data_IF_014449113183
#
_entry.id   IF_014449113183
#
_cell.length_a   1.000
_cell.length_b   1.000
_cell.length_c   1.000
_cell.angle_alpha   90.00
_cell.angle_beta   90.00
_cell.angle_gamma   90.00
#
_symmetry.space_group_name_H-M   'P 1'
#
loop_
_entity.id
_entity.type
_entity.pdbx_description
1 polymer ?
#
# COMPACT_ATOMS: atom_id res chain seq x y z
N UNK A 1 -44.04 15.26 -62.87
CA UNK A 1 -44.18 15.56 -60.91
C UNK A 1 -43.65 14.13 -60.59
N UNK A 2 -42.61 14.44 -59.92
CA UNK A 2 -41.86 13.53 -59.16
C UNK A 2 -42.75 12.48 -58.15
N UNK A 3 -43.09 10.88 -58.59
CA UNK A 3 -43.90 10.26 -58.04
C UNK A 3 -43.21 9.90 -56.53
N UNK A 4 -44.57 10.59 -55.42
CA UNK A 4 -44.23 10.56 -53.91
C UNK A 4 -43.69 9.15 -53.67
N UNK A 5 -44.60 7.80 -54.17
CA UNK A 5 -43.63 6.72 -53.87
C UNK A 5 -42.98 6.45 -53.64
N UNK A 6 -41.11 7.50 -54.53
CA UNK A 6 -40.00 7.28 -54.78
C UNK A 6 -39.41 7.70 -53.24
N UNK A 7 -40.13 8.76 -52.60
CA UNK A 7 -39.50 8.71 -51.20
C UNK A 7 -39.71 8.02 -50.77
N UNK A 8 -41.02 7.70 -49.85
CA UNK A 8 -41.34 6.75 -48.85
C UNK A 8 -40.34 5.41 -49.53
N UNK A 9 -40.26 5.18 -50.62
CA UNK A 9 -38.73 3.68 -50.86
C UNK A 9 -37.43 3.87 -50.55
N UNK A 10 -37.24 5.62 -50.85
CA UNK A 10 -35.83 6.46 -50.06
C UNK A 10 -35.98 6.35 -48.26
N UNK A 11 -36.91 6.42 -48.46
CA UNK A 11 -37.31 6.45 -46.55
C UNK A 11 -37.40 5.30 -46.09
N UNK A 12 -37.68 4.37 -46.49
CA UNK A 12 -37.81 2.92 -45.98
C UNK A 12 -36.78 2.38 -45.92
N UNK A 13 -35.36 2.58 -47.00
CA UNK A 13 -34.37 1.69 -47.52
C UNK A 13 -33.42 2.84 -46.44
N UNK A 14 -33.80 3.62 -45.92
CA UNK A 14 -32.79 4.42 -45.21
C UNK A 14 -33.16 4.08 -43.72
N UNK A 15 -34.44 3.47 -43.28
CA UNK A 15 -34.68 3.32 -42.08
C UNK A 15 -34.32 2.01 -41.74
N UNK A 16 -34.30 0.93 -43.54
CA UNK A 16 -33.52 -0.20 -42.83
C UNK A 16 -31.88 -0.28 -42.91
N UNK A 17 -31.11 0.67 -43.18
CA UNK A 17 -29.97 1.02 -43.00
C UNK A 17 -29.82 1.05 -41.69
N UNK A 18 -30.39 2.07 -40.83
CA UNK A 18 -30.28 2.01 -39.87
C UNK A 18 -30.49 1.36 -38.39
N UNK A 19 -31.58 0.15 -39.21
CA UNK A 19 -31.62 -0.97 -38.09
C UNK A 19 -30.89 -2.00 -38.49
N UNK A 20 -30.26 -2.23 -39.97
CA UNK A 20 -29.25 -3.25 -39.95
C UNK A 20 -27.62 -2.98 -39.43
N UNK A 21 -27.48 -1.85 -39.25
CA UNK A 21 -26.47 -1.31 -38.48
C UNK A 21 -26.32 -1.23 -36.89
N UNK A 22 -25.71 -2.93 -36.58
CA UNK A 22 -26.02 -2.74 -35.09
C UNK A 22 -25.29 -1.79 -34.67
N UNK A 23 -26.30 -1.02 -33.75
CA UNK A 23 -24.82 0.40 -33.02
C UNK A 23 -24.27 -0.29 -31.75
N UNK A 24 -23.94 -0.99 -32.03
CA UNK A 24 -22.63 -1.49 -30.52
C UNK A 24 -22.12 -0.37 -30.40
N UNK A 25 -22.12 0.20 -29.05
CA UNK A 25 -21.91 1.15 -28.28
C UNK A 25 -20.40 0.84 -27.64
N UNK A 26 -19.35 1.48 -28.03
CA UNK A 26 -18.18 1.15 -27.92
C UNK A 26 -17.92 2.05 -26.18
N UNK A 27 -18.27 0.90 -25.49
CA UNK A 27 -18.30 1.44 -24.01
C UNK A 27 -17.99 0.56 -22.84
N UNK A 28 -18.25 -0.46 -22.41
CA UNK A 28 -18.36 -1.52 -21.41
C UNK A 28 -18.72 -2.57 -22.02
N UNK A 29 -17.38 -3.62 -21.82
CA UNK A 29 -17.64 -4.88 -21.86
C UNK A 29 -18.91 -5.62 -21.01
N UNK A 30 -19.47 -6.12 -21.40
CA UNK A 30 -20.52 -7.26 -20.71
C UNK A 30 -19.96 -8.23 -19.71
N UNK A 31 -20.99 -8.13 -18.71
CA UNK A 31 -20.23 -9.36 -18.06
C UNK A 31 -19.97 -10.89 -17.98
N UNK A 32 -20.64 -11.08 -19.14
CA UNK A 32 -20.76 -12.05 -20.16
C UNK A 32 -19.61 -11.99 -21.25
N UNK A 33 -18.99 -11.00 -22.06
CA UNK A 33 -17.22 -10.92 -22.09
C UNK A 33 -16.62 -11.08 -21.83
N UNK A 34 -16.25 -10.70 -20.30
CA UNK A 34 -15.61 -11.04 -19.48
C UNK A 34 -15.38 -12.15 -18.90
N UNK A 35 -15.90 -13.26 -18.57
CA UNK A 35 -16.17 -14.51 -18.62
C UNK A 35 -14.88 -15.32 -19.40
N UNK A 36 -14.46 -15.34 -20.04
CA UNK A 36 -13.49 -15.86 -20.55
C UNK A 36 -12.19 -15.82 -20.14
N UNK A 37 -12.28 -14.44 -19.95
CA UNK A 37 -11.01 -13.41 -19.20
C UNK A 37 -10.76 -13.60 -17.98
N UNK A 38 -12.05 -13.69 -17.03
CA UNK A 38 -11.89 -14.42 -15.84
C UNK A 38 -11.47 -15.89 -15.42
N UNK A 39 -11.76 -16.75 -16.98
CA UNK A 39 -11.64 -18.08 -17.12
C UNK A 39 -9.60 -18.14 -17.16
N UNK A 40 -9.21 -17.76 -18.14
CA UNK A 40 -7.58 -17.41 -17.44
C UNK A 40 -6.94 -16.46 -16.51
N UNK A 41 -7.87 -15.77 -15.94
CA UNK A 41 -7.58 -15.18 -14.56
C UNK A 41 -7.30 -16.61 -13.29
N UNK A 42 -8.53 -17.14 -13.38
CA UNK A 42 -8.25 -18.13 -12.11
C UNK A 42 -7.27 -19.23 -12.61
N UNK A 43 -7.31 -19.57 -14.13
CA UNK A 43 -6.17 -20.70 -14.31
C UNK A 43 -4.27 -20.07 -13.75
N UNK A 44 -4.33 -18.96 -14.16
CA UNK A 44 -3.05 -18.11 -14.10
C UNK A 44 -2.53 -17.79 -12.69
N UNK A 45 -4.07 -17.49 -11.67
CA UNK A 45 -3.43 -17.55 -10.28
C UNK A 45 -4.35 -18.49 -9.43
N UNK A 46 -4.49 -19.99 -9.96
CA UNK A 46 -4.78 -21.02 -9.25
C UNK A 46 -5.77 -20.83 -8.35
N UNK A 47 -6.69 -19.88 -8.81
CA UNK A 47 -8.19 -20.02 -8.61
C UNK A 47 -9.02 -21.34 -8.06
N UNK A 48 -9.79 -21.30 -7.02
CA UNK A 48 -10.59 -22.52 -6.65
C UNK A 48 -12.16 -22.21 -6.55
N UNK A 49 -12.35 -21.50 -7.22
CA UNK A 49 -13.82 -21.23 -7.99
C UNK A 49 -14.72 -22.09 -8.84
N UNK A 50 -13.63 -23.05 -9.28
CA UNK A 50 -14.59 -23.57 -10.69
C UNK A 50 -15.79 -24.65 -10.04
N UNK A 51 -15.72 -25.36 -8.76
CA UNK A 51 -16.60 -26.55 -8.36
C UNK A 51 -17.81 -25.48 -7.43
N UNK A 52 -18.16 -24.05 -6.65
CA UNK A 52 -18.21 -22.99 -6.09
C UNK A 52 -18.98 -22.21 -6.86
N UNK A 53 -20.35 -22.66 -7.64
CA UNK A 53 -20.89 -21.62 -8.71
C UNK A 53 -21.29 -20.09 -7.92
N UNK A 54 -22.07 -20.21 -7.07
CA UNK A 54 -22.50 -19.22 -6.02
C UNK A 54 -20.91 -18.15 -6.02
N UNK A 55 -19.94 -18.44 -5.43
CA UNK A 55 -18.58 -18.02 -5.22
C UNK A 55 -17.99 -17.54 -6.84
N UNK A 56 -17.96 -18.32 -7.63
CA UNK A 56 -17.45 -17.81 -8.83
C UNK A 56 -17.84 -16.43 -9.46
N UNK A 57 -19.81 -16.95 -9.28
CA UNK A 57 -20.49 -15.52 -9.68
C UNK A 57 -20.30 -14.11 -9.07
N UNK A 58 -19.63 -14.49 -7.54
CA UNK A 58 -19.68 -13.48 -7.29
C UNK A 58 -18.33 -12.74 -7.37
N UNK A 59 -17.10 -13.54 -7.43
CA UNK A 59 -16.00 -13.31 -7.60
C UNK A 59 -15.61 -12.72 -9.21
N UNK A 60 -16.19 -13.04 -10.04
CA UNK A 60 -16.43 -12.52 -11.44
C UNK A 60 -17.05 -11.24 -11.15
N UNK A 61 -18.43 -10.86 -10.92
CA UNK A 61 -18.67 -9.74 -10.09
C UNK A 61 -17.28 -8.71 -9.79
N UNK A 62 -16.65 -9.18 -8.57
CA UNK A 62 -15.61 -8.58 -8.20
C UNK A 62 -14.46 -7.85 -9.46
N UNK A 63 -14.06 -9.15 -10.14
CA UNK A 63 -12.99 -8.69 -10.96
C UNK A 63 -13.73 -7.96 -12.13
N UNK A 64 -14.93 -8.19 -12.85
CA UNK A 64 -15.69 -7.19 -13.64
C UNK A 64 -14.89 -5.91 -12.85
N UNK A 65 -15.50 -5.33 -11.86
CA UNK A 65 -15.58 -4.47 -10.82
C UNK A 65 -13.80 -3.84 -10.90
N UNK A 66 -12.59 -4.79 -10.75
CA UNK A 66 -11.90 -4.24 -11.21
C UNK A 66 -10.85 -4.07 -12.37
N UNK A 67 -11.37 -5.12 -13.20
CA UNK A 67 -10.55 -4.67 -14.65
C UNK A 67 -11.22 -2.75 -15.16
N UNK A 68 -12.47 -2.85 -14.86
CA UNK A 68 -13.08 -1.38 -15.02
C UNK A 68 -12.24 -0.18 -14.42
N UNK A 69 -11.86 -0.33 -13.19
CA UNK A 69 -10.97 0.44 -12.29
C UNK A 69 -9.71 0.61 -13.19
N UNK A 70 -8.93 -0.45 -13.17
CA UNK A 70 -7.94 -0.90 -13.97
C UNK A 70 -7.66 0.15 -15.32
N UNK A 71 -8.59 -0.18 -15.67
CA UNK A 71 -8.98 0.71 -17.23
C UNK A 71 -8.94 2.02 -16.91
N UNK A 72 -9.81 2.64 -16.15
CA UNK A 72 -10.14 3.78 -15.67
C UNK A 72 -8.63 4.01 -15.14
N UNK A 73 -7.77 3.71 -14.29
CA UNK A 73 -6.69 4.37 -13.43
C UNK A 73 -6.03 4.21 -14.35
N UNK A 74 -5.44 3.52 -16.02
CA UNK A 74 -4.93 3.84 -16.88
C UNK A 74 -5.23 4.92 -17.98
N UNK A 75 -6.46 5.22 -17.42
CA UNK A 75 -6.62 6.29 -18.37
C UNK A 75 -6.57 7.78 -17.71
N UNK A 76 -6.75 7.77 -16.43
CA UNK A 76 -6.26 8.97 -15.98
C UNK A 76 -5.02 8.79 -15.51
N UNK A 77 -4.34 8.15 -15.16
CA UNK A 77 -2.96 8.89 -14.94
C UNK A 77 -2.24 9.43 -15.84
N UNK A 78 -1.52 10.40 -14.92
CA UNK A 78 -1.01 11.82 -15.67
C UNK A 78 0.43 11.84 -15.46
N UNK A 79 1.06 12.02 -16.69
CA UNK A 79 2.53 11.85 -16.67
C UNK A 79 3.55 11.48 -17.73
N UNK A 80 4.25 12.30 -18.35
CA UNK A 80 5.48 11.46 -19.06
C UNK A 80 5.17 10.05 -19.38
N UNK A 81 5.04 9.10 -20.40
CA UNK A 81 4.97 7.54 -20.43
C UNK A 81 6.42 7.14 -19.78
N UNK A 82 7.05 7.61 -19.31
CA UNK A 82 8.28 7.05 -18.36
C UNK A 82 7.99 7.12 -16.56
N UNK A 83 6.89 7.77 -16.39
CA UNK A 83 6.90 7.89 -15.19
C UNK A 83 5.48 7.98 -14.63
N UNK A 84 4.92 6.77 -15.49
CA UNK A 84 3.49 6.94 -15.55
C UNK A 84 3.30 5.75 -14.77
N UNK A 85 2.33 5.51 -13.47
CA UNK A 85 1.71 3.87 -13.08
C UNK A 85 1.22 3.42 -14.06
N UNK A 86 1.80 2.08 -14.24
CA UNK A 86 0.45 0.82 -15.08
C UNK A 86 0.27 0.33 -14.22
N UNK A 87 -1.46 0.03 -14.23
CA UNK A 87 -2.29 -0.87 -13.40
C UNK A 87 -2.20 -2.30 -14.13
N UNK A 88 -2.43 -3.23 -13.60
CA UNK A 88 -2.97 -4.49 -13.98
C UNK A 88 -3.22 -5.30 -13.23
N UNK A 89 -3.91 -6.64 -13.90
CA UNK A 89 -4.34 -8.03 -13.16
C UNK A 89 -3.67 -8.32 -12.06
N UNK A 90 -3.90 -8.30 -10.41
CA UNK A 90 -3.01 -8.96 -9.35
C UNK A 90 -3.88 -10.44 -9.06
N UNK A 91 -3.28 -10.86 -8.04
CA UNK A 91 -4.11 -12.24 -7.67
C UNK A 91 -5.32 -11.61 -6.58
N UNK A 92 -5.01 -10.50 -6.29
CA UNK A 92 -6.26 -9.68 -5.66
C UNK A 92 -7.59 -8.78 -6.30
N UNK A 93 -7.63 -9.35 -7.80
CA UNK A 93 -8.49 -8.57 -8.51
C UNK A 93 -9.58 -9.03 -8.56
N UNK A 94 -10.06 -10.10 -7.82
CA UNK A 94 -11.39 -11.07 -7.72
C UNK A 94 -11.87 -10.40 -6.31
N UNK A 95 -11.27 -9.43 -5.46
CA UNK A 95 -11.80 -9.19 -3.86
C UNK A 95 -12.54 -7.70 -3.94
N UNK A 96 -13.83 -7.87 -2.93
CA UNK A 96 -14.21 -6.26 -3.11
C UNK A 96 -13.44 -5.70 -1.79
N UNK A 97 -13.39 -4.16 -1.87
CA UNK A 97 -12.42 -3.57 -1.26
C UNK A 97 -12.53 -3.39 -0.16
N UNK A 98 -13.83 -3.37 0.66
CA UNK A 98 -14.18 -4.47 2.07
C UNK A 98 -13.69 -5.39 2.29
N UNK A 99 -13.85 -6.76 1.25
CA UNK A 99 -13.12 -7.89 1.84
C UNK A 99 -11.53 -7.63 1.68
N UNK A 100 -10.94 -7.14 0.90
CA UNK A 100 -9.42 -6.68 0.96
C UNK A 100 -9.25 -6.01 2.26
N UNK A 101 -9.79 -5.31 2.90
CA UNK A 101 -8.98 -4.58 3.91
C UNK A 101 -9.61 -5.30 5.45
N UNK A 102 -10.91 -6.28 5.11
CA UNK A 102 -11.39 -6.94 6.53
C UNK A 102 -9.91 -8.14 6.50
N UNK A 103 -9.76 -8.87 5.34
CA UNK A 103 -8.66 -9.72 5.69
C UNK A 103 -7.17 -9.83 5.50
N UNK A 104 -6.70 -8.21 4.58
CA UNK A 104 -5.06 -7.54 4.91
C UNK A 104 -4.75 -6.67 5.70
N UNK A 105 -5.57 -5.98 5.93
CA UNK A 105 -5.31 -4.47 6.90
C UNK A 105 -6.01 -4.67 8.23
N UNK A 106 -7.03 -5.77 8.34
CA UNK A 106 -7.51 -5.41 10.08
C UNK A 106 -6.42 -6.10 11.13
N UNK A 107 -6.09 -4.99 11.51
CA UNK A 107 -4.52 -5.01 12.61
C UNK A 107 -5.13 -5.75 13.63
N UNK A 108 -5.78 -7.23 13.67
CA UNK A 108 -6.54 -8.09 14.78
C UNK A 108 -8.06 -7.08 14.89
N UNK A 109 -9.08 -7.76 15.25
CA UNK A 109 -10.05 -7.60 15.79
C UNK A 109 -9.71 -7.75 17.10
N UNK A 110 -9.94 -6.56 17.71
CA UNK A 110 -9.74 -6.38 19.18
C UNK A 110 -10.56 -7.65 19.95
N UNK A 111 -9.88 -8.45 20.81
CA UNK A 111 -10.58 -8.80 21.70
C UNK A 111 -11.07 -8.26 22.61
N UNK A 112 -12.63 -8.09 22.63
CA UNK A 112 -13.35 -7.10 23.09
C UNK A 112 -13.42 -8.34 24.52
N UNK A 113 -13.07 -8.05 25.25
CA UNK A 113 -13.49 -8.39 26.77
C UNK A 113 -14.55 -7.53 27.07
N UNK A 114 -15.66 -8.24 27.28
CA UNK A 114 -16.54 -7.20 27.46
C UNK A 114 -16.61 -6.66 28.62
N UNK A 115 -16.10 -5.73 28.32
CA UNK A 115 -16.38 -4.64 29.56
C UNK A 115 -17.97 -4.09 29.29
N UNK A 116 -18.49 -4.35 30.34
CA UNK A 116 -19.73 -3.53 30.47
C UNK A 116 -19.85 -2.23 30.87
N UNK A 117 -19.22 -1.40 30.22
CA UNK A 117 -19.23 0.21 30.45
C UNK A 117 -19.65 1.04 28.87
N UNK A 118 -20.75 1.79 29.12
CA UNK A 118 -20.48 2.74 28.32
C UNK A 118 -21.23 2.37 26.50
N UNK A 119 -22.69 2.81 26.50
CA UNK A 119 -23.52 3.54 25.44
C UNK A 119 -22.73 4.80 25.00
N UNK A 120 -22.33 5.41 24.30
CA UNK A 120 -22.17 6.55 23.71
C UNK A 120 -20.79 6.84 22.64
N UNK A 121 -20.50 6.71 21.55
CA UNK A 121 -19.70 7.49 20.66
C UNK A 121 -19.74 7.54 19.68
N UNK A 122 -20.92 8.17 19.09
CA UNK A 122 -21.72 8.50 17.97
C UNK A 122 -21.79 10.56 18.08
N UNK A 123 -20.24 11.06 18.06
CA UNK A 123 -20.71 12.54 17.55
C UNK A 123 -19.21 12.92 18.16
N UNK A 124 -18.51 13.45 16.95
CA UNK A 124 -17.13 14.23 17.17
C UNK A 124 -16.03 13.24 16.22
N UNK A 125 -16.39 13.25 15.20
CA UNK A 125 -15.21 13.15 14.23
C UNK A 125 -14.95 14.99 14.13
N UNK A 126 -13.72 15.27 14.85
CA UNK A 126 -13.14 16.39 14.60
C UNK A 126 -11.61 16.26 15.94
N UNK A 127 -10.43 16.23 15.13
CA UNK A 127 -9.36 15.94 16.13
C UNK A 127 -9.34 14.71 16.17
N UNK A 128 -8.26 13.82 15.25
CA UNK A 128 -7.02 13.23 15.14
C UNK A 128 -5.69 13.85 15.11
N UNK A 129 -5.02 14.26 16.44
CA UNK A 129 -3.78 13.93 15.80
C UNK A 129 -3.29 12.02 15.94
N UNK A 130 -2.48 11.71 15.45
CA UNK A 130 -2.75 10.02 15.32
C UNK A 130 -1.27 10.24 16.52
N UNK A 131 -1.44 10.27 18.06
CA UNK A 131 -0.07 9.55 18.62
C UNK A 131 0.50 8.29 18.43
N UNK A 132 1.45 8.44 18.17
CA UNK A 132 2.41 7.54 18.09
C UNK A 132 2.51 6.42 19.25
N UNK A 133 1.71 5.21 18.87
CA UNK A 133 1.50 4.12 19.58
C UNK A 133 2.66 3.13 19.34
N UNK A 134 4.08 3.83 20.31
CA UNK A 134 5.10 3.35 21.00
C UNK A 134 5.54 4.12 21.98
N UNK A 135 4.92 4.31 23.09
CA UNK A 135 5.61 5.09 24.63
C UNK A 135 6.36 3.63 24.90
N UNK A 136 7.45 3.68 24.39
CA UNK A 136 8.68 2.27 25.20
C UNK A 136 8.61 1.72 26.56
N UNK A 137 7.86 2.72 27.17
CA UNK A 137 7.93 2.45 28.68
C UNK A 137 6.91 1.29 29.52
N UNK A 138 6.15 1.05 28.46
CA UNK A 138 4.69 0.38 28.92
C UNK A 138 4.48 -1.66 28.59
N UNK A 139 5.78 -1.91 28.45
CA UNK A 139 5.90 -3.32 28.33
C UNK A 139 7.72 -3.60 29.46
N UNK A 140 7.51 -3.10 30.31
CA UNK A 140 8.33 -3.93 31.90
C UNK A 140 7.89 -4.00 32.57
N UNK A 141 7.62 -5.13 32.99
CA UNK A 141 7.35 -5.24 34.66
C UNK A 141 8.36 -5.57 35.41
N UNK A 142 8.37 -4.62 36.71
CA UNK A 142 9.40 -4.60 37.74
C UNK A 142 10.00 -5.95 38.02
N UNK A 143 9.42 -7.41 37.72
CA UNK A 143 10.26 -8.42 38.08
C UNK A 143 11.29 -8.64 36.19
N UNK A 144 11.20 -8.33 35.42
CA UNK A 144 11.80 -7.93 34.22
C UNK A 144 13.13 -7.29 34.51
N UNK A 145 13.18 -6.43 35.15
CA UNK A 145 13.77 -5.51 35.13
C UNK A 145 15.26 -5.68 36.32
N UNK A 146 14.86 -6.91 36.91
CA UNK A 146 15.33 -7.66 38.46
C UNK A 146 15.98 -8.33 37.43
N UNK A 147 15.89 -9.39 36.66
CA UNK A 147 16.24 -10.17 36.02
C UNK A 147 17.72 -10.09 34.49
N UNK A 148 17.59 -8.53 34.74
CA UNK A 148 19.15 -8.26 33.56
C UNK A 148 19.80 -7.72 34.65
N UNK A 149 21.17 -8.40 35.25
CA UNK A 149 22.07 -7.97 35.86
C UNK A 149 23.24 -6.79 35.32
N UNK A 150 23.65 -6.05 36.04
CA UNK A 150 24.37 -4.76 35.81
C UNK A 150 25.31 -4.99 35.22
N UNK A 151 25.69 -6.09 33.89
CA UNK A 151 25.92 -6.26 32.94
C UNK A 151 25.29 -5.76 31.26
N UNK A 152 24.64 -4.71 31.31
CA UNK A 152 24.67 -4.06 30.19
C UNK A 152 25.37 -4.20 29.04
N UNK A 153 24.88 -4.65 27.88
CA UNK A 153 26.29 -4.71 26.67
C UNK A 153 26.67 -3.14 26.73
N UNK A 154 28.06 -2.62 26.95
CA UNK A 154 28.54 -1.32 26.54
C UNK A 154 28.46 -1.52 24.96
N UNK A 155 27.66 -0.98 24.04
CA UNK A 155 27.73 -0.55 23.07
C UNK A 155 28.71 0.56 22.92
N UNK A 156 29.88 -0.38 22.09
CA UNK A 156 31.03 0.47 22.22
C UNK A 156 30.84 1.23 21.05
N UNK A 157 31.04 2.70 20.98
CA UNK A 157 30.62 3.33 20.35
C UNK A 157 31.44 3.05 18.70
N UNK A 158 30.97 2.59 17.85
CA UNK A 158 31.45 2.42 16.47
C UNK A 158 32.25 3.55 15.77
N UNK A 159 33.71 3.52 16.46
CA UNK A 159 34.73 4.22 15.99
C UNK A 159 34.86 4.16 14.29
N UNK A 160 33.61 4.57 13.47
CA UNK A 160 33.78 5.37 12.61
C UNK A 160 33.54 6.90 12.56
N UNK A 161 34.99 7.71 11.92
CA UNK A 161 34.64 8.51 11.91
C UNK A 161 33.39 9.30 11.98
N UNK A 162 33.00 9.63 13.02
CA UNK A 162 31.62 10.59 12.90
C UNK A 162 32.29 11.93 12.68
N UNK A 163 32.04 12.52 11.47
CA UNK A 163 32.52 13.72 10.92
C UNK A 163 32.06 14.50 11.94
N UNK A 164 33.33 15.23 12.18
CA UNK A 164 33.30 16.16 13.65
C UNK A 164 31.81 17.24 13.32
N UNK A 165 30.89 17.27 13.58
CA UNK A 165 29.58 17.84 13.29
C UNK A 165 29.17 18.54 14.85
N UNK A 166 29.98 19.01 15.78
CA UNK A 166 29.76 20.27 16.35
C UNK A 166 29.34 21.34 15.75
N UNK A 167 28.24 21.63 16.07
CA UNK A 167 27.11 22.92 16.24
C UNK A 167 27.63 24.04 16.21
N UNK A 168 28.70 25.12 15.41
CA UNK A 168 29.38 26.54 15.96
C UNK A 168 28.22 27.44 16.09
N UNK A 169 27.72 27.93 17.26
CA UNK A 169 27.20 28.49 17.70
C UNK A 169 28.03 29.83 18.07
N UNK A 170 28.19 30.97 17.24
CA UNK A 170 28.85 32.19 17.63
C UNK A 170 27.95 33.28 18.08
N UNK A 171 28.17 33.49 19.28
CA UNK A 171 27.46 34.34 19.94
C UNK A 171 28.01 35.57 19.97
N UNK A 172 27.51 36.67 19.13
CA UNK A 172 28.11 38.27 19.43
C UNK A 172 27.14 38.90 19.93
N UNK A 173 27.62 39.70 20.93
CA UNK A 173 27.57 40.63 21.64
C UNK A 173 27.75 42.12 20.99
N UNK A 174 26.98 42.80 20.62
CA UNK A 174 27.68 44.39 20.76
C UNK A 174 26.54 44.96 21.49
N UNK A 175 26.90 46.23 22.47
CA UNK A 175 26.08 46.77 24.15
C UNK A 175 24.64 47.08 23.42
N UNK A 176 23.78 46.18 24.22
CA UNK A 176 22.37 46.17 24.76
C UNK A 176 21.87 45.33 23.45
N UNK A 177 22.23 43.80 22.43
CA UNK A 177 21.15 43.51 21.96
C UNK A 177 21.90 42.28 21.93
N UNK A 178 21.68 40.96 22.13
CA UNK A 178 22.06 39.87 21.64
C UNK A 178 21.27 38.97 21.07
N UNK A 179 21.79 38.67 19.58
CA UNK A 179 21.50 37.43 18.62
C UNK A 179 22.17 36.65 18.51
N UNK A 180 21.45 35.11 18.80
CA UNK A 180 21.44 33.86 18.18
C UNK A 180 21.50 33.93 16.65
N UNK A 181 22.81 33.64 15.97
CA UNK A 181 23.22 33.48 14.94
C UNK A 181 22.89 31.63 14.80
N UNK A 182 22.27 31.35 14.52
CA UNK A 182 22.27 29.55 14.07
C UNK A 182 23.04 29.81 12.72
N UNK A 183 23.60 29.32 12.86
CA UNK A 183 24.02 28.60 11.59
C UNK A 183 23.93 27.39 10.98
N UNK A 184 22.86 27.04 10.13
CA UNK A 184 22.85 25.99 9.57
C UNK A 184 23.81 25.90 9.14
N UNK A 185 24.40 24.62 9.04
CA UNK A 185 25.15 23.82 8.20
C UNK A 185 24.49 23.68 7.34
N UNK A 186 25.23 24.17 5.78
CA UNK A 186 24.79 23.60 4.94
C UNK A 186 25.03 21.91 4.91
N UNK A 187 24.24 21.09 4.88
CA UNK A 187 23.80 19.59 4.41
C UNK A 187 24.35 19.23 3.19
N UNK A 188 25.39 18.78 3.37
CA UNK A 188 26.35 17.92 2.39
C UNK A 188 25.26 17.57 1.21
N UNK A 189 25.68 17.97 -0.22
CA UNK A 189 25.01 17.48 -0.98
C UNK A 189 24.07 16.01 -1.41
N UNK A 190 23.06 15.69 -0.84
CA UNK A 190 22.40 14.80 -0.84
C UNK A 190 21.93 14.21 -2.88
N UNK A 191 22.49 12.74 -2.82
CA UNK A 191 22.88 11.58 -3.61
C UNK A 191 20.91 11.72 -4.31
N UNK A 192 21.07 12.30 -5.80
CA UNK A 192 19.72 12.25 -6.61
C UNK A 192 18.73 10.92 -6.80
N UNK A 193 19.49 9.96 -6.33
CA UNK A 193 18.70 8.37 -6.43
C UNK A 193 19.27 7.32 -5.23
N UNK A 194 18.64 7.08 -4.20
CA UNK A 194 19.34 6.07 -3.68
C UNK A 194 17.94 4.49 -3.50
N UNK A 195 19.02 3.53 -3.69
CA UNK A 195 18.67 2.06 -3.93
C UNK A 195 19.28 0.91 -3.00
N UNK A 196 18.67 0.64 -1.57
CA UNK A 196 19.08 -0.33 -0.65
C UNK A 196 19.37 -1.55 -1.46
N UNK A 197 18.17 -1.81 -2.31
CA UNK A 197 18.43 -3.56 -3.36
C UNK A 197 19.97 -3.47 -4.02
N UNK A 198 20.37 -2.48 -4.14
CA UNK A 198 21.46 -2.58 -5.30
C UNK A 198 22.96 -2.53 -4.04
N UNK A 199 22.79 -2.86 -3.04
CA UNK A 199 23.62 -2.27 -1.85
C UNK A 199 23.73 -4.11 -1.13
N UNK A 200 22.63 -4.84 -1.82
CA UNK A 200 22.46 -6.14 -0.96
C UNK A 200 22.06 -6.60 0.25
N UNK A 201 21.47 -5.52 0.92
CA UNK A 201 21.24 -5.17 2.35
C UNK A 201 19.14 -5.36 2.45
N UNK A 202 18.91 -5.38 1.32
CA UNK A 202 17.25 -5.95 1.51
C UNK A 202 17.15 -7.41 0.90
N UNK A 203 16.15 -7.83 1.53
CA UNK A 203 16.23 -9.27 1.28
C UNK A 203 14.61 -9.51 0.33
N UNK A 204 14.49 -10.53 -0.01
CA UNK A 204 13.92 -11.05 -1.08
C UNK A 204 11.84 -10.52 -0.69
N UNK A 205 11.11 -10.42 -1.43
CA UNK A 205 10.24 -9.49 -1.53
C UNK A 205 8.92 -11.10 -0.48
N UNK A 206 8.45 -10.26 0.31
CA UNK A 206 7.49 -11.92 1.32
C UNK A 206 6.12 -11.47 1.27
N UNK A 207 5.55 -12.39 1.36
CA UNK A 207 4.16 -12.27 1.67
C UNK A 207 3.49 -12.34 2.70
N UNK A 208 2.77 -11.42 3.65
CA UNK A 208 1.96 -11.74 4.60
C UNK A 208 1.02 -12.58 4.87
N UNK A 209 -0.10 -13.25 3.41
CA UNK A 209 -1.07 -14.15 3.28
C UNK A 209 -1.91 -13.00 3.83
N UNK A 210 -3.02 -13.45 4.51
CA UNK A 210 -4.14 -13.32 5.35
C UNK A 210 -4.05 -12.55 6.48
N UNK A 211 -3.23 -12.35 7.65
CA UNK A 211 -2.63 -11.88 8.31
C UNK A 211 -2.27 -10.30 8.38
N UNK A 212 -2.86 -9.56 9.16
CA UNK A 212 -2.55 -8.18 9.09
C UNK A 212 -1.37 -8.07 9.92
N UNK A 213 -0.04 -8.76 9.88
CA UNK A 213 1.14 -8.39 10.20
C UNK A 213 2.07 -7.84 9.58
N UNK A 214 1.34 -6.57 8.74
CA UNK A 214 2.18 -5.61 7.91
C UNK A 214 2.87 -4.94 8.55
N UNK A 215 2.92 -4.54 9.82
CA UNK A 215 3.76 -3.90 11.23
C UNK A 215 5.04 -4.77 11.67
N UNK A 216 4.64 -5.77 12.03
CA UNK A 216 5.54 -6.75 12.21
C UNK A 216 6.61 -7.46 10.19
N UNK A 217 6.01 -7.60 9.52
CA UNK A 217 7.10 -7.33 8.08
C UNK A 217 7.70 -5.95 8.09
N UNK A 218 6.94 -4.78 8.08
CA UNK A 218 7.88 -3.63 8.25
C UNK A 218 9.00 -3.42 9.43
N UNK A 219 8.66 -3.90 10.43
CA UNK A 219 9.64 -3.65 11.11
C UNK A 219 11.05 -4.72 11.34
N UNK A 220 10.65 -6.19 10.95
CA UNK A 220 11.96 -6.91 10.25
C UNK A 220 12.65 -6.68 9.47
N UNK A 221 12.16 -5.89 8.27
CA UNK A 221 12.18 -5.50 7.35
C UNK A 221 13.84 -4.29 7.35
N UNK A 222 13.22 -3.09 8.31
CA UNK A 222 14.40 -2.12 8.93
C UNK A 222 15.32 -3.15 9.32
N UNK A 223 14.75 -3.57 10.75
CA UNK A 223 16.59 -4.40 11.70
C UNK A 223 17.01 -5.52 10.42
N UNK A 224 16.73 -6.19 9.56
CA UNK A 224 17.89 -6.74 8.86
C UNK A 224 18.52 -5.90 7.81
N UNK A 225 18.18 -5.06 7.63
CA UNK A 225 19.03 -4.04 6.51
C UNK A 225 19.75 -3.02 7.14
N UNK A 226 19.43 -2.91 8.49
CA UNK A 226 20.37 -2.62 9.67
C UNK A 226 21.39 -3.21 9.71
N UNK A 227 20.93 -4.20 10.28
CA UNK A 227 22.08 -5.75 10.86
C UNK A 227 23.10 -5.84 9.55
N UNK A 228 22.78 -5.79 8.27
CA UNK A 228 23.26 -6.43 7.22
C UNK A 228 24.20 -4.62 6.86
N UNK A 229 23.70 -3.87 7.25
CA UNK A 229 24.66 -2.69 6.97
C UNK A 229 25.55 -2.64 7.74
N UNK A 230 25.56 -2.88 9.49
CA UNK A 230 26.64 -2.88 10.08
C UNK A 230 27.35 -4.13 10.03
N UNK A 231 26.75 -5.69 9.68
CA UNK A 231 27.73 -6.43 9.37
C UNK A 231 28.35 -6.43 8.20
N UNK A 232 28.12 -6.20 7.37
CA UNK A 232 28.08 -6.11 5.75
C UNK A 232 27.36 -7.59 5.64
N UNK A 233 26.49 -8.27 5.78
CA UNK A 233 26.18 -9.89 5.61
C UNK A 233 25.02 -9.78 5.70
N UNK A 234 23.87 -10.05 4.50
CA UNK A 234 22.54 -10.37 4.98
C UNK A 234 21.87 -11.35 5.72
N UNK A 235 21.10 -11.27 6.53
CA UNK A 235 20.42 -12.65 7.47
C UNK A 235 19.23 -12.28 7.65
N UNK A 236 18.62 -13.26 7.07
CA UNK A 236 16.86 -13.22 6.97
C UNK A 236 16.67 -13.40 8.88
N UNK A 237 16.04 -12.30 9.55
CA UNK A 237 14.90 -12.58 10.41
C UNK A 237 13.47 -13.27 10.22
N UNK A 238 13.21 -14.02 11.68
CA UNK A 238 11.82 -14.43 11.87
C UNK A 238 10.86 -13.21 12.25
N UNK A 239 9.41 -13.23 10.89
CA UNK A 239 8.42 -12.61 11.44
C UNK A 239 7.15 -12.97 12.38
N UNK A 240 7.36 -14.31 12.75
CA UNK A 240 7.02 -14.95 13.56
C UNK A 240 7.57 -15.12 14.99
N UNK A 241 7.01 -14.34 16.31
CA UNK A 241 7.37 -14.71 17.65
C UNK A 241 7.28 -16.36 18.17
N UNK A 242 8.40 -17.46 18.23
CA UNK A 242 8.22 -18.25 18.46
C UNK A 242 8.02 -18.32 19.94
N UNK A 243 6.91 -18.23 20.92
CA UNK A 243 7.25 -17.97 22.09
C UNK A 243 7.14 -19.79 23.01
#
# INVERSE_FOLDING_TARGET
MAKWWNWILVLALVCLLFVAIPLTYPGTKTKEELRPMFDNYIDKFNKSYKNNPAEYETRLGHFVASVYEIDRLNRISRGPEQHRAKFGLTPLSDMSKTEFIDIHLSDEKPHKRKNNLGKSWSKGRDKFKPKLMFDSDDLMTDEDKKMMGDDKPVIQPVDQPMSDDEADIDVKSSHHNIYIIIKRRRRAALPLKVDWREKGVIGPVRDQGLCGACWAFSTIGVMEAMAAINTGKFSSLSVQVTS
#
